data_IF_636085746341
#
_entry.id   IF_636085746341
#
_cell.length_a   1.000
_cell.length_b   1.000
_cell.length_c   1.000
_cell.angle_alpha   90.00
_cell.angle_beta   90.00
_cell.angle_gamma   90.00
#
_symmetry.space_group_name_H-M   'P 1'
#
loop_
_entity.id
_entity.type
_entity.pdbx_description
1 polymer ?
#
# COMPACT_ATOMS: atom_id res chain seq x y z
N UNK A 1 12.55 -8.43 16.79
CA UNK A 1 13.21 -10.08 16.26
C UNK A 1 12.17 -10.18 14.93
N UNK A 2 13.13 -10.66 14.06
CA UNK A 2 12.59 -11.44 12.82
C UNK A 2 12.06 -12.85 13.07
N UNK A 3 11.18 -13.44 11.94
CA UNK A 3 10.57 -14.01 12.02
C UNK A 3 9.72 -14.34 10.78
N UNK A 4 9.51 -15.60 10.40
CA UNK A 4 8.68 -16.07 8.70
C UNK A 4 7.44 -16.53 9.27
N UNK A 5 6.67 -16.06 8.50
CA UNK A 5 4.79 -16.17 8.64
C UNK A 5 4.86 -17.33 7.10
N UNK A 6 4.58 -18.83 7.05
CA UNK A 6 4.64 -19.25 5.79
C UNK A 6 3.06 -19.20 4.98
N UNK A 7 4.09 -18.81 3.58
CA UNK A 7 2.90 -18.54 2.81
C UNK A 7 1.95 -19.70 1.84
N UNK A 8 1.52 -20.69 2.97
CA UNK A 8 0.84 -22.05 2.24
C UNK A 8 0.23 -21.80 1.01
N UNK A 9 0.08 -21.10 0.02
CA UNK A 9 -1.05 -21.23 -0.76
C UNK A 9 -0.08 -20.66 -1.88
N UNK A 10 1.05 -20.71 -1.62
CA UNK A 10 1.95 -20.55 -2.88
C UNK A 10 3.34 -21.64 -2.76
N UNK A 11 3.48 -22.25 -4.23
CA UNK A 11 4.56 -23.16 -4.53
C UNK A 11 5.68 -22.97 -3.76
N UNK A 12 6.14 -23.79 -3.33
CA UNK A 12 7.53 -23.79 -2.34
C UNK A 12 7.05 -23.71 -0.89
N UNK A 13 6.22 -22.96 -0.45
CA UNK A 13 5.88 -22.39 0.91
C UNK A 13 6.70 -21.23 1.42
N UNK A 14 6.98 -20.26 0.50
CA UNK A 14 7.93 -19.36 1.05
C UNK A 14 7.62 -18.77 2.21
N UNK A 15 8.69 -18.46 2.74
CA UNK A 15 8.53 -17.05 4.09
C UNK A 15 7.91 -15.96 3.69
N UNK A 16 6.92 -15.28 4.63
CA UNK A 16 7.05 -13.79 4.56
C UNK A 16 7.81 -13.00 5.68
N UNK A 17 8.98 -12.79 5.27
CA UNK A 17 9.51 -12.08 6.72
C UNK A 17 8.77 -10.89 7.40
N UNK A 18 8.34 -10.98 8.72
CA UNK A 18 8.07 -10.51 9.43
C UNK A 18 9.12 -9.77 10.72
N UNK A 19 9.18 -8.44 10.95
CA UNK A 19 10.19 -6.94 11.90
C UNK A 19 8.79 -7.36 12.89
N UNK A 20 8.86 -8.11 14.16
CA UNK A 20 8.31 -7.28 15.38
C UNK A 20 8.69 -6.10 15.66
N UNK A 21 7.66 -5.37 15.53
CA UNK A 21 7.60 -4.45 16.34
C UNK A 21 7.36 -3.99 18.04
N UNK A 22 6.53 -5.47 18.64
CA UNK A 22 6.31 -5.54 19.87
C UNK A 22 7.60 -5.30 20.89
N UNK A 23 7.34 -3.91 21.88
CA UNK A 23 8.40 -4.01 23.05
C UNK A 23 9.90 -3.08 22.07
N UNK A 24 9.61 -2.67 20.70
CA UNK A 24 10.66 -1.72 20.09
C UNK A 24 10.06 -0.07 20.92
N UNK A 25 11.53 0.34 20.81
CA UNK A 25 11.30 2.25 21.46
C UNK A 25 10.47 2.51 20.74
N UNK A 26 9.69 2.36 19.66
CA UNK A 26 9.16 3.23 18.58
C UNK A 26 7.95 2.43 18.32
N UNK A 27 7.44 1.53 19.20
CA UNK A 27 5.87 0.79 19.04
C UNK A 27 4.94 2.13 19.66
N UNK A 28 4.93 2.73 20.40
CA UNK A 28 3.35 3.28 20.85
C UNK A 28 3.97 4.45 20.43
N UNK A 29 4.68 5.09 19.65
CA UNK A 29 4.71 6.23 18.78
C UNK A 29 4.27 6.47 17.37
N UNK A 30 4.92 4.92 16.63
CA UNK A 30 4.47 4.65 15.55
C UNK A 30 2.69 4.07 15.46
N UNK A 31 1.90 3.70 16.77
CA UNK A 31 0.67 3.36 17.16
C UNK A 31 0.02 5.17 16.92
N UNK A 32 0.53 6.00 17.60
CA UNK A 32 0.30 7.39 17.52
C UNK A 32 0.00 8.06 16.49
N UNK A 33 1.52 8.04 15.65
CA UNK A 33 1.57 8.54 14.72
C UNK A 33 0.64 7.94 13.72
N UNK A 34 0.58 6.47 13.63
CA UNK A 34 -0.89 5.70 12.64
C UNK A 34 -2.22 6.68 12.84
N UNK A 35 -2.24 6.30 14.50
CA UNK A 35 -4.06 7.20 14.92
C UNK A 35 -3.95 8.72 13.95
N UNK A 36 -2.80 9.74 14.17
CA UNK A 36 -3.19 11.07 12.95
C UNK A 36 -2.72 11.18 11.66
N UNK A 37 -2.44 10.31 11.53
CA UNK A 37 -2.48 9.83 9.55
C UNK A 37 -3.71 8.75 9.18
N UNK A 38 -4.62 8.11 9.78
CA UNK A 38 -5.13 7.54 9.51
C UNK A 38 -6.36 7.50 8.89
N UNK A 39 -6.61 9.40 9.40
CA UNK A 39 -7.87 9.95 8.59
C UNK A 39 -7.67 10.14 7.20
N UNK A 40 -6.30 10.43 6.49
CA UNK A 40 -6.22 10.89 5.39
C UNK A 40 -6.50 9.69 4.20
N UNK A 41 -5.44 8.47 4.91
CA UNK A 41 -5.91 6.75 4.50
C UNK A 41 -7.49 6.81 4.04
N UNK A 42 -8.03 6.96 5.13
CA UNK A 42 -9.84 6.44 4.99
C UNK A 42 -10.40 7.55 4.02
N UNK A 43 -9.94 8.65 3.79
CA UNK A 43 -10.47 9.65 2.69
C UNK A 43 -10.37 9.07 1.45
N UNK A 44 -9.68 7.93 1.23
CA UNK A 44 -8.90 7.92 -0.57
C UNK A 44 -10.19 7.52 -0.93
N UNK A 45 -10.68 7.63 -2.03
CA UNK A 45 -12.34 7.09 -2.68
C UNK A 45 -11.91 6.36 -3.22
N UNK A 46 -10.82 5.34 -4.00
CA UNK A 46 -10.51 4.35 -4.16
C UNK A 46 -10.29 3.15 -3.48
N UNK A 47 -9.96 3.41 -1.79
CA UNK A 47 -9.97 2.40 -0.63
C UNK A 47 -11.24 1.66 -0.52
N UNK A 48 -11.17 0.24 -0.36
CA UNK A 48 -12.00 -0.27 0.00
C UNK A 48 -11.65 -1.11 1.38
N UNK A 49 -12.49 -0.88 2.08
CA UNK A 49 -12.43 -1.30 3.57
C UNK A 49 -12.60 -2.62 3.68
N UNK A 50 -13.59 -3.68 3.32
CA UNK A 50 -13.94 -4.73 3.40
C UNK A 50 -14.63 -5.49 2.21
N UNK A 51 -14.91 -6.66 2.54
CA UNK A 51 -15.27 -7.33 1.24
C UNK A 51 -16.85 -7.04 0.96
N UNK A 52 -17.62 -6.31 2.30
CA UNK A 52 -18.91 -5.72 2.18
C UNK A 52 -18.44 -4.41 1.62
N UNK A 53 -18.08 -3.41 2.24
CA UNK A 53 -17.54 -2.14 0.93
C UNK A 53 -17.78 -2.43 -0.08
N UNK A 54 -16.74 -3.60 -0.43
CA UNK A 54 -16.51 -3.39 -2.22
C UNK A 54 -17.89 -4.22 -2.79
N UNK A 55 -18.87 -5.17 -2.19
CA UNK A 55 -19.71 -6.08 -2.76
C UNK A 55 -20.91 -4.35 -2.89
N UNK A 56 -20.88 -3.51 -1.73
CA UNK A 56 -21.97 -2.13 -1.91
C UNK A 56 -21.72 -1.51 -3.54
N UNK A 57 -20.79 -1.00 -3.81
CA UNK A 57 -19.73 -0.35 -4.46
C UNK A 57 -19.81 -1.31 -5.90
N UNK A 58 -20.11 -2.42 -6.15
CA UNK A 58 -19.89 -3.03 -6.99
C UNK A 58 -21.53 -3.20 -7.83
N UNK A 59 -22.81 -3.39 -7.04
CA UNK A 59 -24.28 -3.78 -7.18
C UNK A 59 -24.71 -2.31 -7.62
N UNK A 60 -23.37 -1.59 -7.59
CA UNK A 60 -24.42 0.26 -8.33
C UNK A 60 -23.53 0.07 -9.58
N UNK A 61 -22.61 -0.89 -9.67
CA UNK A 61 -21.63 -0.35 -11.62
C UNK A 61 -22.81 -1.05 -12.71
N UNK A 62 -22.88 -0.84 -13.67
CA UNK A 62 -23.52 -0.94 -14.52
C UNK A 62 -22.74 -1.60 -15.80
N UNK A 63 -22.23 -2.72 -15.38
CA UNK A 63 -21.60 -3.14 -16.53
C UNK A 63 -21.98 -3.30 -18.16
N UNK A 64 -21.31 -2.81 -19.54
CA UNK A 64 -21.01 -2.95 -20.14
C UNK A 64 -20.48 -4.69 -20.78
N UNK A 65 -20.99 -5.24 -22.56
CA UNK A 65 -20.90 -6.40 -22.88
C UNK A 65 -19.03 -6.27 -22.59
N UNK A 66 -18.82 -5.51 -23.12
CA UNK A 66 -17.10 -5.63 -23.34
C UNK A 66 -16.61 -4.84 -22.24
N UNK A 67 -16.89 -4.35 -21.06
CA UNK A 67 -15.81 -4.41 -19.81
C UNK A 67 -15.50 -5.72 -19.49
N UNK A 68 -13.96 -5.10 -19.52
CA UNK A 68 -13.44 -6.43 -18.68
C UNK A 68 -13.06 -6.10 -17.12
N UNK A 69 -13.18 -7.47 -16.32
CA UNK A 69 -13.16 -7.15 -15.00
C UNK A 69 -11.77 -7.45 -14.62
N UNK A 70 -10.99 -6.68 -14.25
CA UNK A 70 -9.68 -7.03 -14.07
C UNK A 70 -9.00 -6.65 -12.86
N UNK A 71 -7.86 -7.63 -12.32
CA UNK A 71 -7.42 -7.45 -11.02
C UNK A 71 -5.95 -7.44 -11.02
N UNK A 72 -5.11 -7.19 -10.40
CA UNK A 72 -3.75 -6.67 -9.96
C UNK A 72 -3.41 -6.60 -8.89
N UNK A 73 -2.25 -7.72 -8.58
CA UNK A 73 -1.38 -7.43 -7.25
C UNK A 73 -0.22 -6.58 -7.39
N UNK A 74 0.06 -6.05 -6.28
CA UNK A 74 1.45 -5.24 -6.25
C UNK A 74 2.21 -6.05 -5.65
N UNK A 75 3.64 -6.54 -6.11
CA UNK A 75 4.46 -6.93 -6.06
C UNK A 75 5.34 -6.86 -4.40
N UNK A 76 5.34 -7.18 -3.29
CA UNK A 76 6.06 -6.89 -2.14
C UNK A 76 6.01 -5.62 -1.54
N UNK A 77 4.31 -5.26 -2.12
CA UNK A 77 3.95 -3.84 -1.60
C UNK A 77 5.31 -2.99 -0.22
N UNK A 78 5.02 -3.76 0.85
CA UNK A 78 5.43 -3.00 2.36
C UNK A 78 7.08 -3.00 2.10
N UNK A 79 7.96 -3.64 1.77
CA UNK A 79 8.87 -4.08 1.14
C UNK A 79 9.51 -2.99 -0.29
N UNK A 80 8.62 -2.37 -0.23
CA UNK A 80 9.18 -1.48 -2.04
C UNK A 80 8.60 -0.51 -1.69
N UNK A 81 7.75 0.14 -0.91
CA UNK A 81 6.90 1.33 -0.74
C UNK A 81 8.28 2.48 -0.47
N UNK A 82 8.82 3.54 -1.19
CA UNK A 82 9.79 4.51 -0.98
C UNK A 82 9.53 5.56 -0.24
N UNK A 83 9.77 5.49 1.09
CA UNK A 83 9.41 5.87 2.38
C UNK A 83 9.67 7.74 2.22
N UNK A 84 10.58 8.54 1.80
CA UNK A 84 10.86 9.88 1.44
C UNK A 84 9.88 10.31 0.04
N UNK A 85 9.67 9.76 -0.65
CA UNK A 85 8.59 9.98 -1.93
C UNK A 85 7.24 10.10 -1.43
N UNK A 86 6.57 8.55 -0.30
CA UNK A 86 5.81 8.52 0.21
C UNK A 86 5.56 9.40 1.23
N UNK A 87 6.87 10.03 2.02
CA UNK A 87 6.11 11.40 2.97
C UNK A 87 6.42 13.03 1.67
N UNK A 88 6.64 12.72 1.17
CA UNK A 88 6.82 14.49 0.15
C UNK A 88 5.22 14.49 -0.24
N UNK A 89 4.81 12.93 -0.72
CA UNK A 89 3.60 13.19 -1.55
C UNK A 89 2.12 13.57 -0.30
N UNK A 90 2.43 12.80 0.89
CA UNK A 90 1.51 12.92 2.35
C UNK A 90 1.37 14.57 2.47
N UNK A 91 3.08 15.32 2.57
CA UNK A 91 3.51 16.22 2.89
C UNK A 91 2.82 17.88 1.93
N UNK A 92 2.76 17.13 0.46
CA UNK A 92 1.69 17.92 -0.52
C UNK A 92 0.38 18.20 -0.65
N UNK A 93 0.13 16.86 -0.62
CA UNK A 93 -1.51 16.71 -0.56
C UNK A 93 -2.25 17.28 0.67
N UNK A 94 -2.02 16.84 1.81
CA UNK A 94 -2.90 16.42 3.19
C UNK A 94 -1.94 18.01 4.03
N UNK A 95 -0.42 18.23 3.78
CA UNK A 95 -0.44 19.25 4.24
C UNK A 95 -0.10 19.36 6.10
N UNK A 96 0.12 17.54 6.84
CA UNK A 96 0.09 17.00 7.93
C UNK A 96 1.16 18.39 9.04
N UNK A 97 1.26 18.55 10.30
CA UNK A 97 2.00 19.29 10.85
C UNK A 97 3.67 19.08 10.51
N UNK A 98 4.74 19.63 10.34
CA UNK A 98 6.11 18.87 10.05
C UNK A 98 7.02 17.47 11.07
N UNK A 99 6.38 18.22 12.43
CA UNK A 99 7.01 17.11 13.23
C UNK A 99 5.83 15.61 12.93
N UNK A 100 4.92 15.88 12.56
CA UNK A 100 4.51 14.16 12.68
C UNK A 100 5.12 13.63 11.12
N UNK A 101 5.11 13.87 10.61
CA UNK A 101 6.50 13.52 8.91
C UNK A 101 7.76 13.01 9.57
N UNK A 102 8.34 14.04 10.07
CA UNK A 102 9.74 14.17 11.02
C UNK A 102 9.63 12.47 11.59
N UNK A 103 8.78 12.71 12.95
CA UNK A 103 8.41 11.34 13.99
C UNK A 103 8.29 9.94 12.97
N UNK A 104 7.24 10.02 11.91
CA UNK A 104 6.89 8.83 11.10
C UNK A 104 8.30 9.04 10.12
N UNK A 105 8.89 9.46 9.70
CA UNK A 105 10.18 9.27 9.11
C UNK A 105 11.55 8.48 9.81
N UNK A 106 11.53 9.41 11.03
CA UNK A 106 12.61 8.42 12.23
C UNK A 106 11.71 6.92 12.61
N UNK A 107 10.23 6.67 12.58
CA UNK A 107 10.34 5.42 12.73
C UNK A 107 10.20 4.16 11.79
N UNK A 108 10.25 5.04 10.45
CA UNK A 108 10.29 4.00 9.29
C UNK A 108 11.69 3.56 8.77
N UNK A 109 12.18 4.95 8.88
CA UNK A 109 13.90 4.38 8.90
C UNK A 109 14.91 4.11 10.02
N UNK A 110 14.09 3.69 11.33
CA UNK A 110 15.01 3.60 12.18
C UNK A 110 14.25 2.06 12.74
N UNK A 111 14.20 1.19 12.19
CA UNK A 111 13.62 -0.61 11.79
C UNK A 111 14.80 -1.42 11.71
N UNK A 112 15.60 -1.68 13.30
CA UNK A 112 16.43 -2.69 13.57
C UNK A 112 16.00 -4.22 13.76
N UNK A 113 16.51 -5.24 13.67
CA UNK A 113 16.16 -6.93 14.32
C UNK A 113 17.41 -7.22 14.12
N UNK A 114 17.44 -8.55 14.79
CA UNK A 114 18.14 -9.52 15.73
C UNK A 114 17.67 -10.53 14.34
N UNK A 115 18.78 -11.78 13.57
CA UNK A 115 18.42 -12.50 12.89
C UNK A 115 20.01 -13.10 13.18
N UNK A 116 19.67 -14.54 13.23
CA UNK A 116 21.07 -15.44 14.07
C UNK A 116 21.80 -14.53 14.68
N UNK A 117 21.73 -13.76 16.00
CA UNK A 117 22.69 -12.99 16.64
C UNK A 117 22.95 -11.77 15.97
N UNK A 118 23.11 -11.55 14.78
CA UNK A 118 23.85 -10.28 14.18
C UNK A 118 22.10 -9.51 13.77
N UNK A 119 22.79 -8.02 14.14
CA UNK A 119 21.45 -7.01 13.80
C UNK A 119 22.06 -6.80 12.90
N UNK A 120 20.46 -6.48 12.12
CA UNK A 120 20.45 -5.65 10.88
C UNK A 120 19.39 -4.70 11.16
N UNK A 121 19.67 -3.32 9.89
CA UNK A 121 18.90 -2.42 9.75
C UNK A 121 17.78 -2.83 8.36
N UNK A 122 16.73 -2.72 8.61
CA UNK A 122 16.11 -2.65 7.54
C UNK A 122 16.25 -0.83 6.36
N UNK A 123 17.08 -1.20 5.26
CA UNK A 123 17.53 -0.23 4.54
C UNK A 123 15.81 0.39 3.78
N UNK A 124 15.16 -0.35 3.32
CA UNK A 124 14.21 0.07 2.05
C UNK A 124 12.99 -0.71 2.82
N UNK A 125 11.52 -0.07 2.04
CA UNK A 125 10.45 -0.21 2.36
C UNK A 125 10.38 0.10 3.98
N UNK A 126 8.33 -0.13 4.29
CA UNK A 126 8.21 -0.35 5.01
C UNK A 126 7.87 -1.02 6.68
N UNK A 127 8.33 -1.75 7.62
CA UNK A 127 8.38 -2.68 8.10
C UNK A 127 7.08 -3.68 8.35
N UNK A 128 6.83 -4.33 7.73
CA UNK A 128 5.23 -5.19 8.00
C UNK A 128 5.50 -5.60 9.34
N UNK A 129 5.75 -5.13 10.65
CA UNK A 129 5.18 -5.36 11.79
C UNK A 129 4.86 -4.35 12.46
N UNK A 130 5.00 -2.88 11.84
CA UNK A 130 4.77 -1.84 12.61
C UNK A 130 3.56 -1.00 12.08
N UNK A 131 2.61 -0.77 13.39
CA UNK A 131 1.22 -0.54 12.86
C UNK A 131 0.78 0.98 12.27
N UNK A 132 2.37 1.83 11.83
CA UNK A 132 2.44 3.18 10.78
C UNK A 132 2.66 2.31 9.35
N UNK A 133 2.96 1.10 8.83
CA UNK A 133 3.14 1.07 7.60
C UNK A 133 2.12 0.56 7.22
N UNK A 134 0.78 0.09 7.16
CA UNK A 134 -0.43 -0.12 6.35
C UNK A 134 -0.59 1.29 5.92
N UNK A 135 -0.90 2.34 6.80
CA UNK A 135 -1.28 4.11 6.79
C UNK A 135 -0.36 4.41 5.49
N UNK A 136 1.24 4.63 5.81
CA UNK A 136 2.24 5.01 4.66
C UNK A 136 1.73 4.13 3.27
N UNK A 137 1.79 2.52 3.46
CA UNK A 137 1.88 2.40 1.94
C UNK A 137 0.31 2.47 1.27
N UNK A 138 -0.69 2.49 1.82
CA UNK A 138 -2.23 3.13 1.17
C UNK A 138 -2.16 4.85 1.18
N UNK A 139 -1.28 5.81 1.39
CA UNK A 139 -1.39 7.03 1.16
C UNK A 139 0.06 6.87 0.09
N UNK A 140 0.91 5.86 0.14
CA UNK A 140 1.90 6.08 -0.91
C UNK A 140 0.78 5.64 -2.14
N UNK A 141 0.33 4.94 -2.18
CA UNK A 141 -0.57 4.06 -3.58
C UNK A 141 -1.49 4.93 -3.78
N UNK A 142 -2.39 6.01 -3.31
CA UNK A 142 -3.00 6.97 -3.44
C UNK A 142 -1.57 7.84 -4.37
N UNK A 143 -1.09 8.26 -4.51
CA UNK A 143 -0.21 9.41 -4.62
C UNK A 143 0.31 8.48 -6.07
N UNK A 144 0.31 7.28 -5.84
CA UNK A 144 0.74 6.18 -7.29
C UNK A 144 -0.20 5.87 -8.46
N UNK A 145 -1.40 5.91 -7.73
CA UNK A 145 -2.27 5.57 -8.67
C UNK A 145 -2.84 7.04 -8.78
N UNK A 146 -2.64 8.16 -8.28
CA UNK A 146 -3.22 9.48 -9.01
C UNK A 146 -2.66 9.55 -10.33
N UNK A 147 -0.72 9.65 -9.87
CA UNK A 147 0.06 9.52 -11.18
C UNK A 147 -0.39 9.01 -12.44
N UNK A 148 -0.11 7.68 -11.96
CA UNK A 148 -0.63 6.65 -13.09
C UNK A 148 -1.47 6.78 -13.83
N UNK A 149 -2.71 7.13 -12.98
CA UNK A 149 -3.98 7.35 -13.94
C UNK A 149 -4.40 8.81 -14.23
N UNK A 150 -3.48 9.55 -14.41
CA UNK A 150 -3.78 11.00 -14.44
C UNK A 150 -2.67 10.90 -15.87
N UNK A 151 -1.56 10.45 -16.34
CA UNK A 151 -0.60 10.24 -17.39
C UNK A 151 -1.61 9.15 -18.01
N UNK A 152 -2.22 8.10 -17.97
CA UNK A 152 -2.64 7.31 -18.97
C UNK A 152 -3.54 7.33 -20.46
N UNK A 153 -2.96 7.59 -21.14
CA UNK A 153 -4.41 7.66 -22.24
C UNK A 153 -5.57 7.26 -22.30
N UNK A 154 -5.74 5.84 -20.97
CA UNK A 154 -6.93 5.24 -21.71
C UNK A 154 -6.99 4.95 -19.88
N UNK A 155 -8.02 5.36 -19.25
CA UNK A 155 -8.41 5.40 -18.19
C UNK A 155 -9.42 4.42 -17.80
N UNK A 156 -9.41 3.62 -16.86
CA UNK A 156 -10.62 2.65 -15.93
C UNK A 156 -11.90 3.54 -15.91
N UNK A 157 -12.91 2.82 -16.07
CA UNK A 157 -14.01 3.01 -15.88
C UNK A 157 -14.15 3.10 -13.86
N UNK A 158 -13.96 2.10 -13.09
CA UNK A 158 -13.61 1.77 -12.12
C UNK A 158 -12.06 1.71 -11.78
N UNK A 159 -11.66 1.60 -10.55
CA UNK A 159 -10.34 1.49 -9.78
C UNK A 159 -10.48 1.57 -8.27
N UNK A 160 -10.38 0.09 -8.00
CA UNK A 160 -10.77 -0.10 -6.81
C UNK A 160 -9.16 -0.79 -6.03
N UNK A 161 -8.71 -0.36 -4.62
CA UNK A 161 -7.57 -1.26 -3.79
C UNK A 161 -8.60 -1.59 -2.66
N UNK A 162 -8.04 -2.70 -2.24
CA UNK A 162 -7.86 -3.27 -1.52
C UNK A 162 -6.35 -3.78 -0.33
N UNK A 163 -5.94 -2.50 -0.13
CA UNK A 163 -4.10 -2.86 0.22
C UNK A 163 -3.50 -2.51 -1.08
N UNK A 164 -2.94 -4.35 -1.19
CA UNK A 164 -2.43 -4.68 -2.68
C UNK A 164 -3.17 -5.43 -3.67
N UNK A 165 -4.04 -5.74 -3.74
CA UNK A 165 -5.07 -6.30 -4.42
C UNK A 165 -5.76 -4.80 -5.20
N UNK A 166 -5.90 -5.20 -6.07
CA UNK A 166 -6.86 -3.74 -7.27
C UNK A 166 -7.80 -4.61 -7.79
N UNK A 167 -9.02 -3.97 -8.22
CA UNK A 167 -10.33 -4.40 -8.81
C UNK A 167 -10.56 -3.08 -9.62
N UNK A 168 -10.45 -3.94 -10.85
CA UNK A 168 -10.73 -2.62 -12.32
C UNK A 168 -11.59 -3.41 -13.29
N UNK A 169 -12.30 -2.19 -13.38
CA UNK A 169 -13.60 -2.00 -14.22
C UNK A 169 -12.71 -1.74 -15.79
N UNK A 170 -12.60 -2.06 -16.58
CA UNK A 170 -11.82 -2.09 -18.16
C UNK A 170 -12.62 -1.78 -19.39
N UNK A 171 -13.13 -0.64 -19.96
CA UNK A 171 -13.80 -0.24 -21.34
C UNK A 171 -13.47 -0.84 -22.40
N UNK A 172 -12.36 -0.75 -22.42
CA UNK A 172 -11.26 -0.47 -24.21
C UNK A 172 -10.38 -1.27 -24.52
N UNK A 173 -11.34 -2.82 -23.97
CA UNK A 173 -10.37 -4.10 -24.02
C UNK A 173 -9.05 -4.45 -24.12
N UNK A 174 -8.69 -5.86 -24.41
CA UNK A 174 -7.46 -6.38 -23.65
C UNK A 174 -6.24 -5.40 -24.28
N UNK A 175 -6.03 -5.51 -25.84
CA UNK A 175 -4.60 -4.95 -25.90
C UNK A 175 -4.63 -3.86 -25.36
N UNK A 176 -5.40 -2.31 -25.10
CA UNK A 176 -5.38 -1.39 -24.20
C UNK A 176 -4.79 -1.78 -22.81
N UNK A 177 -5.38 -2.48 -22.22
CA UNK A 177 -5.23 -3.22 -21.33
C UNK A 177 -3.43 -3.53 -20.43
N UNK A 178 -2.99 -4.11 -22.24
CA UNK A 178 -1.71 -4.66 -21.87
C UNK A 178 -0.66 -2.81 -21.71
N UNK A 179 -1.08 -2.20 -22.32
CA UNK A 179 -0.52 -1.31 -22.77
C UNK A 179 -0.48 -0.32 -21.53
N UNK A 180 -1.49 -0.18 -20.68
CA UNK A 180 -1.89 0.20 -19.41
C UNK A 180 -1.39 -0.39 -17.95
N UNK A 181 -1.12 -1.89 -18.58
CA UNK A 181 -0.23 -2.50 -17.48
C UNK A 181 1.55 -2.24 -17.96
N UNK A 182 1.33 -1.98 -18.74
CA UNK A 182 3.13 -1.98 -19.22
C UNK A 182 2.92 -0.11 -18.34
N UNK A 183 2.71 0.68 -18.66
CA UNK A 183 2.43 1.98 -18.14
C UNK A 183 2.76 2.10 -16.63
N UNK A 184 2.08 1.02 -15.65
CA UNK A 184 1.85 1.19 -14.56
C UNK A 184 3.36 0.75 -13.90
N UNK A 185 4.30 0.02 -14.41
CA UNK A 185 5.12 -0.80 -13.91
C UNK A 185 6.73 0.23 -14.77
#
# INVERSE_FOLDING_TARGET
KLYGLPKIHKEGTPLRPIVSSIGSPVQNLAKFLAKQLQPYAESITSHVQNSFHFIEIIKKQNLQPNDLLVSFDVISLFTQVPIKEALTAIQNKYNPPKHILDLTNHCLTNTYFIHNGQRYKQIEGAPMGSPLSPVIANLYMEHFETNALDKSEHKPKLWLRYVDDTFIIWPHGKEKLDNFLTHLN
#
